data_IF_890590224211
#
_entry.id   IF_890590224211
#
_cell.length_a   1.000
_cell.length_b   1.000
_cell.length_c   1.000
_cell.angle_alpha   90.00
_cell.angle_beta   90.00
_cell.angle_gamma   90.00
#
_symmetry.space_group_name_H-M   'P 1'
#
loop_
_entity.id
_entity.type
_entity.pdbx_description
1 polymer ?
#
# COMPACT_ATOMS: atom_id res chain seq x y z
N UNK A 1 8.97 -10.69 26.64
CA UNK A 1 8.59 -9.70 26.39
C UNK A 1 7.71 -10.16 24.91
N UNK A 2 6.12 -9.73 26.04
CA UNK A 2 5.25 -10.14 24.34
C UNK A 2 5.25 -9.36 23.10
N UNK A 3 5.15 -10.17 21.87
CA UNK A 3 5.44 -9.36 20.63
C UNK A 3 4.24 -9.73 20.22
N UNK A 4 3.53 -8.53 20.37
CA UNK A 4 1.81 -8.66 20.32
C UNK A 4 1.90 -8.09 18.33
N UNK A 5 2.31 -9.11 17.59
CA UNK A 5 1.53 -9.08 16.29
C UNK A 5 0.32 -9.56 16.98
N UNK A 6 -0.59 -8.01 16.91
CA UNK A 6 -1.63 -8.07 16.89
C UNK A 6 -2.82 -8.10 16.07
N UNK A 7 -3.11 -9.29 15.33
CA UNK A 7 -3.82 -9.38 13.98
C UNK A 7 -5.17 -8.49 14.25
N UNK A 8 -5.31 -7.02 14.08
CA UNK A 8 -6.58 -6.91 14.42
C UNK A 8 -7.38 -7.13 12.53
N UNK A 9 -7.97 -8.41 13.47
CA UNK A 9 -8.97 -8.58 12.07
C UNK A 9 -9.91 -7.60 12.45
N UNK A 10 -10.05 -7.18 11.06
CA UNK A 10 -11.06 -6.44 10.98
C UNK A 10 -12.27 -7.51 10.24
N UNK A 11 -13.25 -7.83 11.55
CA UNK A 11 -14.15 -8.65 10.98
C UNK A 11 -15.33 -8.54 10.84
N UNK A 12 -15.69 -7.24 9.84
CA UNK A 12 -17.08 -6.75 8.99
C UNK A 12 -16.78 -6.89 7.67
N UNK A 13 -15.30 -7.30 7.34
CA UNK A 13 -15.58 -6.74 5.71
C UNK A 13 -14.74 -8.23 5.10
N UNK A 14 -14.24 -9.21 5.84
CA UNK A 14 -13.71 -10.81 5.28
C UNK A 14 -12.19 -10.58 4.61
N UNK A 15 -12.13 -8.92 5.43
CA UNK A 15 -10.08 -8.90 4.94
C UNK A 15 -9.27 -9.14 6.49
N UNK A 16 -8.06 -9.78 6.05
CA UNK A 16 -7.53 -9.75 7.15
C UNK A 16 -6.54 -8.27 7.24
N UNK A 17 -6.23 -7.78 8.04
CA UNK A 17 -5.42 -6.36 8.28
C UNK A 17 -4.08 -6.78 8.94
N UNK A 18 -2.71 -6.47 7.89
CA UNK A 18 -1.35 -6.65 8.34
C UNK A 18 -0.76 -5.17 8.99
N UNK A 19 -0.37 -4.91 9.78
CA UNK A 19 0.22 -3.54 9.96
C UNK A 19 2.06 -4.03 10.24
N UNK A 20 2.33 -3.51 9.80
CA UNK A 20 4.23 -3.95 9.79
C UNK A 20 4.99 -2.44 10.32
N UNK A 21 5.80 -2.54 11.48
CA UNK A 21 6.54 -1.49 11.97
C UNK A 21 7.46 -1.84 11.89
N UNK A 22 8.78 -1.21 10.95
CA UNK A 22 9.92 -1.73 10.70
C UNK A 22 10.88 -1.22 11.71
N UNK A 23 11.80 -2.33 12.64
CA UNK A 23 12.64 -1.77 13.50
C UNK A 23 13.96 -0.87 13.31
N UNK A 24 13.76 0.18 13.63
CA UNK A 24 14.51 1.78 13.43
C UNK A 24 15.95 1.00 13.33
N UNK A 25 16.35 0.27 14.72
CA UNK A 25 18.00 -0.14 14.37
C UNK A 25 18.08 -1.02 13.40
N UNK A 26 17.54 -1.62 12.63
CA UNK A 26 17.67 -2.78 11.46
C UNK A 26 16.64 -2.30 10.67
N UNK A 27 16.47 -1.44 9.83
CA UNK A 27 15.52 -0.98 9.02
C UNK A 27 16.10 -1.84 7.71
N UNK A 28 16.92 -2.33 7.25
CA UNK A 28 17.28 -2.75 6.19
C UNK A 28 16.61 -4.60 6.31
N UNK A 29 17.29 -5.02 7.66
CA UNK A 29 16.47 -6.40 7.80
C UNK A 29 15.39 -6.84 8.12
N UNK A 30 14.61 -5.72 8.88
CA UNK A 30 13.56 -5.14 8.96
C UNK A 30 12.11 -5.35 7.33
N UNK A 31 12.62 -4.65 6.24
CA UNK A 31 12.48 -4.31 5.42
C UNK A 31 12.41 -5.63 4.38
N UNK A 32 13.95 -6.85 3.92
CA UNK A 32 13.85 -7.36 3.68
C UNK A 32 13.03 -8.59 3.96
N UNK A 33 12.58 -8.29 5.25
CA UNK A 33 11.53 -9.34 5.75
C UNK A 33 10.04 -9.18 5.77
N UNK A 34 9.67 -8.00 5.20
CA UNK A 34 8.46 -7.29 5.28
C UNK A 34 8.18 -7.59 3.71
N UNK A 35 9.27 -7.35 2.75
CA UNK A 35 9.37 -8.04 1.40
C UNK A 35 9.13 -9.36 1.11
N UNK A 36 9.49 -10.39 1.87
CA UNK A 36 9.43 -12.02 2.14
C UNK A 36 7.65 -11.87 2.52
N UNK A 37 7.34 -11.04 3.07
CA UNK A 37 5.97 -11.73 3.71
C UNK A 37 4.82 -11.01 2.70
N UNK A 38 5.48 -9.78 2.13
CA UNK A 38 4.40 -9.28 0.82
C UNK A 38 4.07 -10.47 0.06
N UNK A 39 5.35 -10.87 0.00
CA UNK A 39 5.54 -11.78 -1.55
C UNK A 39 4.91 -12.92 -1.21
N UNK A 40 5.03 -13.61 -0.20
CA UNK A 40 4.47 -15.19 0.23
C UNK A 40 2.81 -15.13 0.35
N UNK A 41 2.65 -14.14 0.25
CA UNK A 41 0.89 -13.42 0.74
C UNK A 41 -0.11 -14.38 -0.63
N UNK A 42 -0.85 -15.26 -0.18
CA UNK A 42 -1.80 -16.15 -1.15
C UNK A 42 -2.98 -15.34 -1.58
N UNK A 43 -3.59 -14.13 -0.82
CA UNK A 43 -5.30 -13.82 -1.02
C UNK A 43 -4.98 -12.34 -1.12
N UNK A 44 -4.60 -11.97 -2.35
CA UNK A 44 -3.87 -10.61 -2.47
C UNK A 44 -5.39 -9.67 -2.21
N UNK A 45 -6.08 -10.13 -2.97
CA UNK A 45 -7.29 -9.43 -2.66
C UNK A 45 -8.35 -9.30 -1.02
N UNK A 46 -7.80 -10.12 -0.09
CA UNK A 46 -8.36 -10.28 0.86
C UNK A 46 -7.64 -9.95 1.89
N UNK A 47 -6.08 -8.70 2.08
CA UNK A 47 -5.63 -8.52 2.72
C UNK A 47 -5.30 -6.88 2.90
N UNK A 48 -5.22 -6.10 3.84
CA UNK A 48 -4.80 -4.75 3.81
C UNK A 48 -3.99 -4.86 4.34
N UNK A 49 -2.52 -4.47 3.85
CA UNK A 49 -0.89 -3.70 4.64
C UNK A 49 -1.00 -2.72 4.95
N UNK A 50 -0.76 -2.52 5.72
CA UNK A 50 0.01 -0.96 6.42
C UNK A 50 1.03 -1.18 6.93
N UNK A 51 2.34 -0.43 6.26
CA UNK A 51 3.15 -0.17 6.24
C UNK A 51 4.00 1.21 7.09
N UNK A 52 4.41 1.29 8.16
CA UNK A 52 5.29 2.75 8.91
C UNK A 52 6.30 2.87 8.12
N UNK A 53 6.30 4.07 7.72
CA UNK A 53 7.36 4.57 6.70
C UNK A 53 7.91 5.90 8.25
N UNK A 54 7.53 6.14 9.02
CA UNK A 54 7.72 7.39 10.04
C UNK A 54 9.59 7.41 9.76
N UNK A 55 9.94 6.61 9.93
CA UNK A 55 11.89 6.55 9.92
C UNK A 55 12.31 6.04 8.27
N UNK A 56 11.50 5.99 7.32
CA UNK A 56 12.09 6.07 5.88
C UNK A 56 12.35 7.21 5.35
N UNK A 57 12.23 8.25 5.81
CA UNK A 57 12.26 9.65 4.93
C UNK A 57 10.86 10.17 4.61
N UNK A 58 10.65 10.72 3.57
CA UNK A 58 9.47 10.78 3.16
C UNK A 58 8.86 9.84 2.62
N UNK A 59 7.51 9.70 2.31
CA UNK A 59 6.85 8.85 1.00
C UNK A 59 7.50 8.48 0.06
N UNK A 60 7.97 9.19 -0.99
CA UNK A 60 8.83 9.31 -1.98
C UNK A 60 10.18 8.38 -1.68
N UNK A 61 10.93 8.58 -0.62
CA UNK A 61 12.07 8.02 -0.64
C UNK A 61 11.70 6.96 0.01
N UNK A 62 11.04 6.71 0.56
CA UNK A 62 10.16 5.20 1.22
C UNK A 62 9.86 4.33 0.16
N UNK A 63 9.34 5.11 -1.23
CA UNK A 63 8.82 3.79 -2.02
C UNK A 63 10.16 3.84 -3.10
N UNK A 64 11.48 4.89 -3.36
CA UNK A 64 11.65 5.08 -4.43
C UNK A 64 13.04 3.93 -3.45
N UNK A 65 13.75 3.41 -2.25
CA UNK A 65 14.68 3.46 -1.66
C UNK A 65 14.12 2.07 -0.87
N UNK A 66 13.19 1.94 -0.74
CA UNK A 66 12.94 0.83 0.08
C UNK A 66 11.96 -0.44 -0.73
N UNK A 67 11.25 0.53 -1.50
CA UNK A 67 10.09 -0.42 -1.94
C UNK A 67 10.28 -0.64 -3.44
N UNK A 68 11.29 -0.13 -3.92
CA UNK A 68 11.41 -0.30 -5.39
C UNK A 68 11.29 -1.50 -5.88
N UNK A 69 12.21 -2.70 -5.33
CA UNK A 69 12.40 -4.41 -5.31
C UNK A 69 11.24 -4.74 -4.75
N UNK A 70 10.03 -4.18 -4.73
CA UNK A 70 9.24 -5.14 -4.04
C UNK A 70 8.25 -5.91 -5.47
N UNK A 71 8.53 -7.26 -5.46
CA UNK A 71 8.37 -7.56 -6.68
C UNK A 71 7.02 -7.78 -7.30
N UNK A 72 5.58 -7.87 -6.46
CA UNK A 72 5.20 -7.99 -7.05
C UNK A 72 3.86 -6.92 -6.56
N UNK A 73 3.30 -5.96 -6.75
CA UNK A 73 2.53 -5.24 -6.54
C UNK A 73 1.25 -4.84 -7.81
N UNK A 74 0.08 -5.23 -7.62
CA UNK A 74 -1.00 -5.40 -8.58
C UNK A 74 -1.85 -4.24 -8.34
N UNK A 75 -2.80 -4.05 -9.16
CA UNK A 75 -4.25 -3.08 -9.07
C UNK A 75 -4.73 -3.09 -8.16
N UNK A 76 -4.96 -4.38 -7.73
CA UNK A 76 -6.19 -4.75 -6.77
C UNK A 76 -5.31 -4.64 -5.42
N UNK A 77 -3.66 -4.35 -5.01
CA UNK A 77 -3.65 -4.79 -3.85
C UNK A 77 -3.83 -3.49 -3.03
N UNK A 78 -4.09 -3.83 -1.68
CA UNK A 78 -3.97 -2.61 -1.00
C UNK A 78 -2.89 -2.63 0.29
N UNK A 79 -2.06 -2.04 -0.42
CA UNK A 79 -1.29 -1.67 0.29
C UNK A 79 -0.88 -0.13 0.60
N UNK A 80 -1.11 0.28 2.20
CA UNK A 80 -1.02 1.53 2.31
C UNK A 80 0.34 1.65 3.36
N UNK A 81 0.92 3.12 2.94
CA UNK A 81 2.11 3.81 3.58
C UNK A 81 1.32 4.86 4.61
N UNK A 82 1.75 4.56 5.80
CA UNK A 82 1.36 5.74 6.98
C UNK A 82 2.56 6.55 7.65
N UNK A 83 2.66 7.94 7.89
CA UNK A 83 4.04 8.72 8.53
C UNK A 83 3.17 9.40 9.45
N UNK A 84 4.19 8.63 10.55
CA UNK A 84 3.19 9.51 12.18
C UNK A 84 4.04 11.05 12.35
N UNK A 85 3.49 11.74 12.19
CA UNK A 85 3.61 13.23 12.31
C UNK A 85 3.63 13.72 13.60
N UNK A 86 3.87 14.90 14.27
CA UNK A 86 3.60 15.18 15.57
C UNK A 86 1.84 15.82 15.99
N UNK A 87 1.37 15.98 14.87
CA UNK A 87 -0.14 16.37 14.97
C UNK A 87 -1.01 15.34 13.75
N UNK A 88 -0.85 14.61 12.80
CA UNK A 88 -1.66 13.59 12.87
C UNK A 88 -0.81 12.40 12.12
N UNK A 89 -1.02 11.25 11.46
CA UNK A 89 -0.72 10.51 10.90
C UNK A 89 -0.90 10.75 9.56
N UNK A 90 -0.45 11.20 8.56
CA UNK A 90 -0.63 11.17 7.20
C UNK A 90 -0.64 9.68 6.30
N UNK A 91 -1.27 9.53 5.34
CA UNK A 91 -1.95 7.74 4.98
C UNK A 91 -1.47 8.48 3.40
N UNK A 92 -1.02 7.14 2.65
CA UNK A 92 -0.16 7.39 1.56
C UNK A 92 -0.84 5.70 0.40
N UNK A 93 -1.41 5.49 -0.72
CA UNK A 93 -1.73 4.27 -1.11
C UNK A 93 -0.54 4.34 -2.31
N UNK A 94 0.00 2.92 -2.18
CA UNK A 94 1.06 2.42 -2.82
C UNK A 94 0.65 1.56 -4.02
N UNK A 95 0.94 1.39 -5.26
CA UNK A 95 -0.09 0.40 -6.29
C UNK A 95 0.89 0.84 -7.43
N UNK A 96 0.47 -0.58 -8.75
CA UNK A 96 1.14 -0.25 -9.58
C UNK A 96 -0.43 -0.84 -10.30
N UNK A 97 -0.19 -0.54 -11.90
CA UNK A 97 -1.30 -0.70 -12.51
C UNK A 97 -1.01 -1.79 -13.86
N UNK A 98 0.65 -1.88 -13.98
CA UNK A 98 1.12 -3.36 -14.79
C UNK A 98 2.40 -2.96 -14.57
N UNK A 99 2.93 -4.52 -14.29
CA UNK A 99 4.30 -4.67 -14.25
C UNK A 99 5.42 -3.35 -15.47
N UNK A 100 4.99 -2.90 -16.59
CA UNK A 100 5.43 -2.13 -17.68
C UNK A 100 5.36 -0.32 -17.04
N UNK A 101 4.73 -0.34 -15.96
CA UNK A 101 3.73 0.94 -15.89
C UNK A 101 4.74 1.24 -14.34
N UNK A 102 5.21 2.75 -14.19
CA UNK A 102 5.30 3.16 -12.88
C UNK A 102 4.25 2.97 -11.62
N UNK A 103 4.99 2.98 -10.26
CA UNK A 103 4.32 2.69 -9.41
C UNK A 103 4.36 4.02 -9.14
N UNK A 104 3.14 3.96 -8.74
CA UNK A 104 2.29 5.40 -7.82
C UNK A 104 2.30 5.46 -6.35
N UNK A 105 2.48 6.32 -5.62
CA UNK A 105 2.33 6.79 -4.39
C UNK A 105 0.91 7.63 -4.62
N UNK A 106 -0.09 7.93 -3.73
CA UNK A 106 -1.28 8.77 -3.46
C UNK A 106 -1.42 8.79 -1.84
N UNK A 107 -1.28 10.47 -1.87
CA UNK A 107 -1.87 10.80 -0.19
C UNK A 107 -3.69 10.79 -0.57
N UNK A 108 -4.13 10.27 0.46
CA UNK A 108 -5.26 9.56 0.36
C UNK A 108 -6.08 9.99 1.61
N UNK A 109 -5.08 10.75 2.55
CA UNK A 109 -5.83 11.13 3.94
C UNK A 109 -4.94 11.31 5.19
N UNK A 110 -5.84 11.49 6.15
CA UNK A 110 -4.83 11.22 7.37
C UNK A 110 -5.83 11.39 8.93
N UNK A 111 -5.10 10.75 9.80
CA UNK A 111 -5.87 10.63 11.26
C UNK A 111 -5.44 11.18 12.09
N UNK A 112 -6.32 12.08 12.93
CA UNK A 112 -5.95 13.03 14.18
C UNK A 112 -7.36 12.95 15.38
N UNK A 113 -6.39 13.08 16.42
CA UNK A 113 -7.36 12.73 17.47
C UNK A 113 -8.39 13.34 17.86
N UNK A 114 -8.61 14.86 17.13
CA UNK A 114 -9.62 15.68 17.02
C UNK A 114 -10.33 15.65 15.86
N UNK A 115 -10.11 14.54 15.29
CA UNK A 115 -10.82 14.58 13.23
C UNK A 115 -11.41 13.42 13.72
N UNK A 116 -10.55 12.13 14.12
CA UNK A 116 -10.22 10.93 13.63
C UNK A 116 -9.83 10.49 12.41
N UNK A 117 -10.43 9.94 11.30
CA UNK A 117 -9.82 9.20 10.06
C UNK A 117 -10.60 10.41 9.27
N UNK A 118 -9.99 11.07 8.19
CA UNK A 118 -10.05 11.68 7.20
C UNK A 118 -9.83 10.89 5.86
N UNK A 119 -10.78 10.46 5.04
CA UNK A 119 -10.43 10.20 3.30
C UNK A 119 -10.87 11.21 2.65
N UNK A 120 -9.20 12.22 2.05
CA UNK A 120 -9.94 13.79 0.93
C UNK A 120 -9.90 13.32 -0.31
N UNK A 121 -9.69 12.13 -0.88
CA UNK A 121 -9.74 11.01 -1.75
C UNK A 121 -10.78 10.51 -2.15
N UNK A 122 -11.31 10.36 -3.01
CA UNK A 122 -12.97 9.52 -3.58
C UNK A 122 -11.96 7.95 -3.63
N UNK A 123 -12.57 7.07 -3.52
CA UNK A 123 -12.71 5.50 -3.16
C UNK A 123 -11.27 5.13 -4.25
N UNK A 124 -11.21 3.94 -3.83
CA UNK A 124 -10.10 3.44 -4.54
C UNK A 124 -10.56 3.40 -6.02
N UNK A 125 -11.74 2.65 -6.18
CA UNK A 125 -11.96 2.46 -7.82
C UNK A 125 -11.93 3.91 -8.68
N UNK A 126 -12.84 5.09 -8.19
CA UNK A 126 -13.01 6.24 -8.15
C UNK A 126 -11.44 6.93 -8.78
N UNK A 127 -10.48 6.60 -7.66
CA UNK A 127 -9.24 7.21 -7.95
C UNK A 127 -8.49 6.31 -9.16
N UNK A 128 -8.48 4.64 -9.23
CA UNK A 128 -8.20 4.62 -10.41
C UNK A 128 -8.93 4.04 -11.76
N UNK A 129 -9.86 4.79 -11.77
CA UNK A 129 -11.17 5.23 -13.28
C UNK A 129 -10.23 4.74 -14.12
N UNK A 130 -9.36 5.60 -14.07
CA UNK A 130 -8.73 6.03 -15.68
C UNK A 130 -7.75 4.90 -16.49
N UNK A 131 -7.37 3.77 -15.34
CA UNK A 131 -6.67 2.80 -15.83
C UNK A 131 -7.59 2.08 -16.59
N UNK A 132 -9.08 1.46 -15.97
CA UNK A 132 -10.35 0.90 -17.29
C UNK A 132 -10.29 1.53 -18.59
N UNK A 133 -10.49 2.83 -18.10
CA UNK A 133 -10.25 3.43 -19.71
C UNK A 133 -8.52 2.77 -20.85
N UNK A 134 -7.63 2.79 -19.87
CA UNK A 134 -6.56 1.98 -20.58
C UNK A 134 -6.01 0.81 -21.14
N UNK A 135 -7.10 -0.14 -19.79
CA UNK A 135 -7.11 -1.33 -20.00
C UNK A 135 -8.09 -1.64 -21.65
N UNK A 136 -9.38 -0.89 -21.65
CA UNK A 136 -10.00 -1.32 -22.18
C UNK A 136 -9.45 -1.21 -23.81
N UNK A 137 -8.70 -0.06 -23.86
CA UNK A 137 -8.17 0.78 -25.23
C UNK A 137 -7.09 -0.81 -25.44
N UNK A 138 -6.43 -1.29 -24.63
CA UNK A 138 -5.19 -1.95 -24.53
C UNK A 138 -5.46 -3.26 -24.85
N UNK A 139 -7.05 -3.71 -24.69
CA UNK A 139 -7.72 -4.98 -24.82
C UNK A 139 -8.39 -4.95 -26.23
N UNK A 140 -8.92 -3.64 -26.41
CA UNK A 140 -9.48 -3.47 -27.94
C UNK A 140 -8.33 -3.54 -29.04
N UNK A 141 -7.31 -2.93 -28.85
CA UNK A 141 -6.19 -2.58 -29.55
C UNK A 141 -5.39 -4.26 -29.98
N UNK A 142 -5.41 -5.21 -28.66
CA UNK A 142 -5.15 -6.31 -28.98
C UNK A 142 -6.50 -7.27 -29.94
N UNK A 143 -8.02 -7.18 -29.52
CA UNK A 143 -8.38 -7.84 -30.56
C UNK A 143 -8.28 -6.93 -32.12
N UNK A 144 -8.34 -6.52 -32.20
CA UNK A 144 -8.40 -5.60 -33.96
C UNK A 144 -7.04 -6.59 -34.71
N UNK A 145 -5.68 -6.94 -33.65
CA UNK A 145 -4.80 -7.85 -34.50
C UNK A 145 -4.97 -9.05 -34.39
N UNK A 146 -5.82 -9.77 -34.12
CA UNK A 146 -6.05 -11.29 -34.06
C UNK A 146 -7.57 -11.36 -35.50
#
# INVERSE_FOLDING_TARGET
MANSNGNLTAARFGKDLHLFVPDELNLKQSLDHFHELYSSRTWRSREYWLLDITHLGSAEKAVEIWLKDLPTLDLDDDLYLFEQGNEEIRIWEFYQIHSDMPRVIQDVGFWRDDISLEITKPSKWLRRKDLRVRLLLFVNFKAIYL
#
